data_IF_155708429676
#
_entry.id   IF_155708429676
#
_cell.length_a   1.000
_cell.length_b   1.000
_cell.length_c   1.000
_cell.angle_alpha   90.00
_cell.angle_beta   90.00
_cell.angle_gamma   90.00
#
_symmetry.space_group_name_H-M   'P 1'
#
loop_
_entity.id
_entity.type
_entity.pdbx_description
1 polymer ?
#
# COMPACT_ATOMS: atom_id res chain seq x y z
N UNK A 1 19.37 -2.75 -15.40
CA UNK A 1 18.68 -1.82 -14.75
C UNK A 1 17.52 -1.71 -15.75
N UNK A 2 16.69 -1.62 -15.98
CA UNK A 2 15.14 -1.65 -16.83
C UNK A 2 14.87 0.11 -17.19
N UNK A 3 15.09 0.52 -18.88
CA UNK A 3 14.67 1.68 -18.33
C UNK A 3 12.78 1.84 -19.15
N UNK A 4 12.16 2.12 -18.48
CA UNK A 4 10.45 2.59 -18.63
C UNK A 4 10.49 3.90 -18.96
N UNK A 5 10.32 3.66 -21.00
CA UNK A 5 10.07 5.00 -21.51
C UNK A 5 8.65 5.44 -21.62
N UNK A 6 7.44 4.69 -21.22
CA UNK A 6 6.32 5.01 -21.14
C UNK A 6 5.99 6.16 -19.54
N UNK A 7 5.35 6.75 -19.76
CA UNK A 7 5.01 7.85 -18.52
C UNK A 7 4.33 6.81 -17.79
N UNK A 8 4.22 7.45 -16.19
CA UNK A 8 3.53 6.30 -15.42
C UNK A 8 2.36 7.13 -15.21
N UNK A 9 0.95 6.90 -15.42
CA UNK A 9 -0.14 6.44 -15.56
C UNK A 9 -0.98 5.87 -14.92
N UNK A 10 -1.42 6.55 -13.69
CA UNK A 10 -2.75 5.49 -12.81
C UNK A 10 -3.55 5.24 -13.59
N UNK A 11 -3.16 3.53 -13.51
CA UNK A 11 -4.84 2.41 -14.25
C UNK A 11 -3.26 2.00 -15.69
N UNK A 12 -2.44 2.48 -15.63
CA UNK A 12 -1.75 1.99 -17.49
C UNK A 12 -0.32 1.25 -16.43
N UNK A 13 -0.10 0.73 -15.08
CA UNK A 13 0.73 0.29 -14.64
C UNK A 13 1.43 -1.01 -15.60
N UNK A 14 0.22 -1.48 -16.17
CA UNK A 14 0.81 -2.86 -17.31
C UNK A 14 1.67 -2.10 -18.60
N UNK A 15 2.59 -0.97 -18.17
CA UNK A 15 3.46 -0.69 -19.71
C UNK A 15 4.76 -1.65 -18.79
N UNK A 16 4.51 -2.01 -17.30
CA UNK A 16 6.22 -2.91 -17.29
C UNK A 16 6.24 -4.45 -17.19
N UNK A 17 4.83 -4.59 -18.52
CA UNK A 17 4.56 -5.50 -18.60
C UNK A 17 5.52 -6.33 -19.62
N UNK A 18 6.00 -6.14 -20.97
CA UNK A 18 6.92 -6.36 -21.86
C UNK A 18 8.30 -7.29 -21.44
N UNK A 19 8.87 -6.06 -19.77
CA UNK A 19 9.68 -6.63 -19.37
C UNK A 19 9.48 -8.12 -18.69
N UNK A 20 8.35 -7.62 -18.30
CA UNK A 20 7.91 -9.20 -17.10
C UNK A 20 7.50 -10.44 -17.89
N UNK A 21 7.30 -10.32 -19.04
CA UNK A 21 7.04 -11.49 -20.02
C UNK A 21 8.57 -12.09 -20.14
N UNK A 22 9.46 -10.62 -20.97
CA UNK A 22 11.00 -11.05 -20.92
C UNK A 22 11.33 -11.70 -19.92
N UNK A 23 11.53 -11.70 -18.75
CA UNK A 23 12.12 -12.39 -17.81
C UNK A 23 11.41 -13.48 -17.76
N UNK A 24 10.12 -14.06 -17.97
CA UNK A 24 9.41 -15.16 -18.27
C UNK A 24 9.80 -16.05 -19.27
N UNK A 25 10.32 -15.43 -20.11
CA UNK A 25 10.57 -16.04 -21.42
C UNK A 25 12.06 -16.56 -21.00
N UNK A 26 12.76 -15.75 -20.41
CA UNK A 26 14.31 -16.50 -19.92
C UNK A 26 14.13 -17.38 -19.32
N UNK A 27 13.22 -17.71 -18.87
CA UNK A 27 13.09 -19.06 -17.71
C UNK A 27 12.60 -20.34 -18.85
N UNK A 28 12.29 -19.76 -19.96
CA UNK A 28 11.91 -20.92 -20.97
C UNK A 28 12.86 -21.94 -21.64
N UNK A 29 14.01 -21.18 -20.95
CA UNK A 29 15.82 -22.19 -21.10
C UNK A 29 15.51 -23.02 -20.12
N UNK A 30 14.93 -22.92 -19.01
CA UNK A 30 14.77 -24.29 -17.71
C UNK A 30 13.41 -24.65 -17.73
N UNK A 31 13.30 -25.16 -18.20
CA UNK A 31 11.46 -25.96 -19.11
C UNK A 31 10.77 -26.26 -17.15
N UNK A 32 11.87 -26.84 -15.98
CA UNK A 32 11.49 -27.97 -15.37
C UNK A 32 11.15 -26.41 -14.10
N UNK A 33 11.56 -25.35 -14.37
CA UNK A 33 11.63 -24.54 -13.51
C UNK A 33 10.46 -23.14 -14.06
N UNK A 34 9.52 -23.66 -15.01
CA UNK A 34 8.62 -22.64 -15.50
C UNK A 34 7.54 -22.32 -14.52
N UNK A 35 7.40 -21.64 -14.08
CA UNK A 35 5.90 -21.28 -12.66
C UNK A 35 4.92 -21.85 -13.32
N UNK A 36 3.84 -22.68 -12.47
CA UNK A 36 2.40 -23.25 -13.13
C UNK A 36 1.76 -22.07 -12.78
N UNK A 37 1.88 -21.07 -12.16
CA UNK A 37 0.32 -19.83 -11.45
C UNK A 37 1.74 -18.97 -11.14
N UNK A 38 1.42 -17.61 -11.41
CA UNK A 38 2.09 -16.07 -10.73
C UNK A 38 1.06 -15.50 -9.66
N UNK A 39 1.86 -15.11 -9.35
CA UNK A 39 1.55 -14.01 -8.48
C UNK A 39 1.89 -12.29 -8.29
N UNK A 40 1.24 -11.65 -8.75
CA UNK A 40 2.00 -10.47 -9.74
C UNK A 40 1.76 -9.89 -8.41
N UNK A 41 2.37 -8.28 -8.15
CA UNK A 41 2.35 -7.57 -7.06
C UNK A 41 1.59 -6.40 -7.71
N UNK A 42 0.07 -6.13 -7.64
CA UNK A 42 -0.87 -5.68 -8.47
C UNK A 42 -2.19 -5.98 -7.93
N UNK A 43 -3.22 -5.25 -9.30
CA UNK A 43 -4.61 -5.60 -9.68
C UNK A 43 -4.54 -6.45 -10.90
N UNK A 44 -5.38 -7.52 -10.68
CA UNK A 44 -5.95 -8.27 -12.15
C UNK A 44 -7.31 -7.58 -12.38
N UNK A 45 -8.80 -8.24 -12.39
CA UNK A 45 -10.09 -7.52 -12.88
C UNK A 45 -10.19 -6.64 -11.74
N UNK A 46 -9.96 -6.53 -10.60
CA UNK A 46 -9.78 -5.10 -9.74
C UNK A 46 -9.08 -4.10 -10.01
N UNK A 47 -9.91 -3.28 -11.61
CA UNK A 47 -8.90 -2.51 -12.21
C UNK A 47 -10.09 -1.62 -12.77
N UNK A 48 -9.85 -0.44 -13.16
CA UNK A 48 -10.21 0.69 -13.59
C UNK A 48 -10.92 0.39 -15.13
N UNK A 49 -10.79 -0.59 -15.51
CA UNK A 49 -11.18 -1.04 -16.86
C UNK A 49 -11.09 -2.73 -17.28
N UNK A 50 -10.90 -3.39 -16.19
CA UNK A 50 -11.28 -4.75 -15.73
C UNK A 50 -9.92 -5.56 -16.02
N UNK A 51 -9.04 -4.70 -16.23
CA UNK A 51 -7.35 -5.47 -17.20
C UNK A 51 -6.45 -4.70 -16.12
N UNK A 52 -6.04 -4.81 -15.04
CA UNK A 52 -4.87 -4.63 -14.71
C UNK A 52 -3.07 -6.16 -14.75
N UNK A 53 -2.47 -5.17 -14.44
CA UNK A 53 -1.03 -5.97 -14.67
C UNK A 53 -1.09 -7.59 -14.42
N UNK A 54 -1.98 -8.39 -13.84
CA UNK A 54 -2.01 -9.29 -13.53
C UNK A 54 -3.03 -10.23 -14.77
N UNK A 55 -4.00 -9.51 -15.30
CA UNK A 55 -4.80 -10.16 -16.46
C UNK A 55 -3.83 -9.51 -17.40
N UNK A 56 -3.13 -8.41 -18.00
CA UNK A 56 -2.21 -8.41 -18.97
C UNK A 56 -1.07 -9.47 -19.17
N UNK A 57 -0.49 -9.52 -18.00
CA UNK A 57 0.64 -10.49 -18.19
C UNK A 57 0.56 -11.79 -18.25
N UNK A 58 -0.72 -12.51 -17.44
CA UNK A 58 -0.78 -13.44 -18.19
C UNK A 58 -1.62 -13.57 -18.98
N UNK A 59 -2.29 -12.80 -20.39
CA UNK A 59 -2.68 -13.14 -21.30
C UNK A 59 -1.85 -13.39 -21.93
N UNK A 60 -0.52 -12.26 -22.30
CA UNK A 60 0.17 -12.58 -22.65
C UNK A 60 1.49 -13.97 -23.21
N UNK A 61 1.66 -14.47 -21.95
CA UNK A 61 2.66 -15.56 -21.69
C UNK A 61 1.97 -16.84 -21.70
N UNK A 62 0.28 -16.34 -21.53
CA UNK A 62 -0.67 -17.52 -21.79
C UNK A 62 -0.54 -18.43 -19.90
N UNK A 63 -0.01 -17.79 -18.96
CA UNK A 63 0.03 -18.92 -17.91
C UNK A 63 -1.32 -18.29 -16.62
N UNK A 64 -1.48 -18.96 -15.92
CA UNK A 64 -2.47 -18.80 -14.47
C UNK A 64 -1.83 -17.61 -13.63
N UNK A 65 -2.43 -16.36 -14.15
CA UNK A 65 -1.75 -15.61 -12.90
C UNK A 65 -3.02 -14.66 -11.99
N UNK A 66 -2.36 -14.30 -11.19
CA UNK A 66 -3.17 -13.82 -9.75
C UNK A 66 -2.60 -12.28 -9.07
N UNK A 67 -3.48 -11.80 -9.13
CA UNK A 67 -3.25 -10.08 -8.48
C UNK A 67 -3.39 -10.02 -6.98
N UNK A 68 -2.17 -10.01 -6.77
CA UNK A 68 -2.25 -9.48 -5.06
C UNK A 68 -2.31 -8.41 -4.80
N UNK A 69 -2.46 -7.50 -4.59
CA UNK A 69 -2.42 -5.66 -4.14
C UNK A 69 -2.60 -5.55 -2.77
N UNK A 70 -1.40 -4.97 -2.22
CA UNK A 70 -1.57 -4.24 -0.66
C UNK A 70 -2.41 -3.07 -0.17
N UNK A 71 -3.29 -2.19 -1.30
CA UNK A 71 -4.32 -1.40 -1.25
C UNK A 71 -5.10 -1.53 -2.16
N UNK A 72 -6.10 -1.14 -1.33
CA UNK A 72 -7.90 -1.09 -2.48
C UNK A 72 -7.76 -0.28 -3.40
N UNK A 73 -7.61 -0.51 -4.58
CA UNK A 73 -8.38 0.23 -5.67
C UNK A 73 -9.43 0.29 -5.70
N UNK A 74 -9.67 2.00 -6.12
CA UNK A 74 -11.02 2.69 -5.78
C UNK A 74 -11.47 2.68 -7.26
N UNK A 75 -12.58 1.53 -7.18
CA UNK A 75 -13.07 1.39 -9.02
C UNK A 75 -14.56 0.59 -8.65
N UNK A 76 -15.79 1.53 -9.39
CA UNK A 76 -16.55 0.65 -9.52
C UNK A 76 -17.50 0.28 -7.75
N UNK A 77 -17.56 2.09 -7.51
CA UNK A 77 -17.95 2.32 -6.20
C UNK A 77 -16.95 1.28 -4.93
N UNK A 78 -16.24 0.84 -5.04
CA UNK A 78 -15.25 0.33 -4.20
C UNK A 78 -14.10 1.54 -3.41
N UNK A 79 -14.93 1.92 -2.50
CA UNK A 79 -14.33 2.64 -1.42
C UNK A 79 -13.54 2.14 0.08
N UNK A 80 -12.19 2.86 0.13
CA UNK A 80 -12.20 2.82 1.52
C UNK A 80 -12.69 3.79 2.82
N UNK A 81 -14.08 3.39 2.39
CA UNK A 81 -14.87 4.13 3.89
C UNK A 81 -14.91 3.55 4.97
N UNK A 82 -15.71 3.80 5.56
CA UNK A 82 -16.17 3.35 7.25
C UNK A 82 -16.44 2.18 7.53
N UNK A 83 -17.33 1.51 6.39
CA UNK A 83 -17.83 0.42 6.38
C UNK A 83 -17.09 -0.94 6.00
N UNK A 84 -15.86 -0.44 4.64
CA UNK A 84 -14.89 -1.11 4.54
C UNK A 84 -13.77 -1.33 5.72
N UNK A 85 -13.67 -0.34 6.63
CA UNK A 85 -13.33 -0.80 7.72
C UNK A 85 -13.11 -1.43 9.05
N UNK A 86 -14.57 -1.52 9.22
CA UNK A 86 -15.66 -2.35 9.50
C UNK A 86 -15.38 -3.78 9.17
N UNK A 87 -15.34 -3.83 8.03
CA UNK A 87 -15.62 -5.40 7.82
C UNK A 87 -14.02 -5.95 7.69
N UNK A 88 -13.18 -5.32 8.08
CA UNK A 88 -11.51 -5.42 7.94
C UNK A 88 -11.56 -6.06 9.27
N UNK A 89 -11.79 -4.93 10.54
CA UNK A 89 -11.91 -5.21 11.62
C UNK A 89 -12.57 -6.72 11.85
N UNK A 90 -13.91 -7.12 11.46
CA UNK A 90 -14.25 -8.39 11.77
C UNK A 90 -13.30 -9.73 11.41
N UNK A 91 -12.03 -9.29 10.37
CA UNK A 91 -10.93 -10.73 10.17
C UNK A 91 -10.03 -10.73 11.14
N UNK A 92 -10.83 -11.66 12.08
CA UNK A 92 -9.99 -12.28 12.83
C UNK A 92 -8.79 -13.42 12.94
N UNK A 93 -8.90 -14.24 12.11
CA UNK A 93 -8.07 -14.97 11.60
C UNK A 93 -7.12 -15.06 10.65
N UNK A 94 -6.16 -15.17 10.34
CA UNK A 94 -4.97 -15.75 9.13
C UNK A 94 -6.08 -16.29 8.11
N UNK A 95 -6.68 -15.87 7.09
CA UNK A 95 -7.40 -16.78 6.04
C UNK A 95 -8.74 -16.41 6.09
N UNK A 96 -9.26 -15.20 6.71
CA UNK A 96 -10.64 -14.59 6.73
C UNK A 96 -10.47 -13.64 5.53
N UNK A 97 -11.57 -13.89 5.20
CA UNK A 97 -11.85 -12.74 4.14
C UNK A 97 -13.31 -12.73 3.85
N UNK A 98 -13.21 -11.54 2.84
CA UNK A 98 -14.78 -10.86 2.81
C UNK A 98 -14.92 -10.13 1.07
N UNK A 99 -15.91 -10.63 0.23
CA UNK A 99 -15.67 -9.94 -0.99
C UNK A 99 -16.05 -8.56 -1.34
N UNK A 100 -14.86 -8.46 -2.41
CA UNK A 100 -15.20 -7.13 -2.64
C UNK A 100 -16.23 -7.19 -3.84
N UNK A 101 -17.63 -6.42 -3.76
CA UNK A 101 -18.48 -6.38 -4.88
C UNK A 101 -18.67 -4.93 -4.94
N UNK A 102 -18.71 -4.39 -5.90
CA UNK A 102 -18.48 -3.28 -6.86
C UNK A 102 -20.36 -2.90 -7.20
N UNK A 103 -20.63 -1.40 -7.07
CA UNK A 103 -22.21 -0.68 -7.14
C UNK A 103 -22.43 -1.65 -8.78
N UNK A 104 -21.87 -2.05 -9.74
CA UNK A 104 -22.14 -3.10 -10.77
C UNK A 104 -22.84 -4.55 -10.08
N UNK A 105 -22.71 -4.88 -8.71
CA UNK A 105 -22.50 -6.06 -8.05
C UNK A 105 -21.90 -7.08 -8.61
N UNK A 106 -21.34 -6.97 -9.33
CA UNK A 106 -19.60 -7.87 -9.90
C UNK A 106 -18.91 -7.87 -8.48
N UNK A 107 -18.46 -9.28 -8.14
CA UNK A 107 -17.25 -9.78 -7.48
C UNK A 107 -16.16 -9.28 -8.34
N UNK A 108 -15.29 -8.23 -7.78
CA UNK A 108 -13.94 -7.79 -8.59
C UNK A 108 -12.54 -8.17 -7.95
N UNK A 109 -12.98 -8.98 -6.64
CA UNK A 109 -12.00 -9.28 -5.49
C UNK A 109 -12.72 -9.65 -4.31
N UNK A 110 -11.30 -10.14 -3.52
CA UNK A 110 -11.44 -10.48 -2.11
C UNK A 110 -10.45 -10.09 -1.31
N UNK A 111 -10.99 -9.17 -0.24
CA UNK A 111 -9.96 -8.96 0.79
C UNK A 111 -9.90 -9.86 1.65
N UNK A 112 -8.23 -10.43 1.78
CA UNK A 112 -7.90 -11.37 2.40
C UNK A 112 -7.07 -10.97 3.91
N UNK A 113 -7.20 -11.68 4.71
CA UNK A 113 -6.25 -11.45 6.06
C UNK A 113 -5.57 -12.25 5.78
N UNK A 114 -3.80 -12.40 4.92
CA UNK A 114 -3.16 -13.23 4.96
C UNK A 114 -2.25 -13.99 6.05
N UNK A 115 -2.30 -13.25 7.39
CA UNK A 115 -1.94 -13.47 8.31
C UNK A 115 -2.14 -13.22 9.72
N UNK A 116 -2.08 -13.83 10.80
CA UNK A 116 -2.32 -13.58 12.40
C UNK A 116 -2.27 -12.20 12.81
N UNK A 117 -0.88 -12.00 12.66
CA UNK A 117 -0.51 -10.51 13.03
C UNK A 117 -0.65 -9.62 12.08
N UNK A 118 -1.18 -9.66 10.92
CA UNK A 118 -1.39 -8.42 10.40
C UNK A 118 -2.56 -8.04 10.07
N UNK A 119 -2.59 -6.35 10.32
CA UNK A 119 -3.69 -5.64 10.66
C UNK A 119 -4.24 -5.45 9.09
N UNK A 120 -3.74 -4.83 7.91
CA UNK A 120 -4.23 -4.94 6.37
C UNK A 120 -4.29 -6.43 5.79
N UNK A 121 -5.66 -6.12 5.33
CA UNK A 121 -5.84 -7.06 4.22
C UNK A 121 -4.90 -6.81 2.61
N UNK A 122 -4.89 -8.27 2.50
CA UNK A 122 -4.41 -7.95 0.95
C UNK A 122 -5.67 -7.90 0.25
N UNK A 123 -5.68 -7.44 -1.25
CA UNK A 123 -6.93 -7.43 -2.39
C UNK A 123 -6.24 -8.52 -3.54
N UNK A 124 -6.71 -9.52 -3.59
CA UNK A 124 -6.71 -10.70 -4.21
C UNK A 124 -7.85 -10.39 -5.54
N UNK A 125 -7.21 -10.41 -6.48
CA UNK A 125 -8.55 -10.63 -7.95
C UNK A 125 -7.54 -11.78 -8.95
N UNK A 126 -8.50 -11.71 -9.88
CA UNK A 126 -8.36 -12.87 -10.81
C UNK A 126 -7.34 -11.41 -11.88
N UNK A 127 -6.05 -12.41 -12.24
CA UNK A 127 -5.50 -12.13 -13.61
C UNK A 127 -5.90 -12.89 -14.96
N UNK A 128 -5.48 -13.97 -14.92
CA UNK A 128 -6.34 -15.41 -15.73
C UNK A 128 -6.52 -16.79 -15.60
N UNK A 129 -6.80 -17.28 -16.45
CA UNK A 129 -6.85 -18.66 -16.25
C UNK A 129 -7.01 -19.28 -14.47
N UNK A 130 -7.73 -18.36 -13.74
CA UNK A 130 -7.74 -18.91 -12.02
C UNK A 130 -9.08 -18.56 -11.93
N UNK A 131 -10.03 -19.46 -11.04
CA UNK A 131 -11.14 -18.90 -10.42
C UNK A 131 -10.66 -17.96 -9.03
N UNK A 132 -11.54 -17.52 -8.67
CA UNK A 132 -11.34 -16.12 -7.53
C UNK A 132 -10.90 -17.29 -6.28
N UNK A 133 -11.91 -18.40 -6.10
CA UNK A 133 -11.10 -19.19 -4.84
C UNK A 133 -10.07 -19.95 -5.20
N UNK A 134 -9.97 -20.38 -6.10
CA UNK A 134 -8.59 -21.11 -6.30
C UNK A 134 -7.21 -19.84 -6.03
N UNK A 135 -7.23 -18.69 -6.24
CA UNK A 135 -6.40 -17.55 -6.22
C UNK A 135 -6.31 -16.95 -4.45
N UNK A 136 -7.32 -17.04 -4.07
CA UNK A 136 -7.13 -16.79 -2.91
C UNK A 136 -6.40 -17.64 -1.73
N UNK A 137 -6.70 -19.03 -2.68
CA UNK A 137 -6.80 -19.86 -1.25
C UNK A 137 -5.09 -20.23 -1.39
N UNK A 138 -4.80 -19.89 -3.16
CA UNK A 138 -3.04 -20.01 -3.20
C UNK A 138 -2.98 -19.27 -2.98
N UNK A 139 -2.92 -18.09 -2.65
CA UNK A 139 -1.83 -16.85 -1.89
C UNK A 139 -2.10 -17.09 -0.71
N UNK A 140 -3.12 -17.46 0.34
CA UNK A 140 -2.76 -18.04 1.20
C UNK A 140 -1.80 -18.90 2.13
N UNK A 141 -2.17 -19.69 0.98
CA UNK A 141 -0.92 -20.89 1.28
C UNK A 141 0.79 -20.42 1.22
N UNK A 142 0.72 -19.50 0.19
CA UNK A 142 2.20 -19.00 -0.40
C UNK A 142 2.42 -17.82 1.07
N UNK A 143 1.55 -17.52 2.05
CA UNK A 143 1.37 -16.61 3.04
C UNK A 143 2.45 -17.32 4.61
N UNK A 144 3.45 -16.97 3.79
CA UNK A 144 4.13 -17.68 5.22
C UNK A 144 4.51 -15.87 6.76
N UNK A 145 4.33 -15.10 5.75
CA UNK A 145 4.19 -13.48 6.26
C UNK A 145 3.20 -12.88 5.90
N UNK A 146 2.73 -11.60 6.01
CA UNK A 146 1.18 -11.09 5.54
C UNK A 146 1.88 -10.75 3.76
N UNK A 147 3.00 -10.92 3.37
CA UNK A 147 3.08 -10.82 1.95
C UNK A 147 3.63 -12.01 1.11
N UNK A 148 2.74 -12.78 0.54
CA UNK A 148 3.26 -14.31 0.00
C UNK A 148 4.51 -14.16 -0.36
N UNK A 149 5.11 -15.37 -0.33
CA UNK A 149 6.35 -15.66 -0.43
C UNK A 149 7.14 -15.58 -1.98
N UNK A 150 6.39 -15.58 -3.33
CA UNK A 150 6.90 -14.96 -4.50
C UNK A 150 6.94 -13.38 -4.57
N UNK A 151 5.90 -12.74 -4.24
CA UNK A 151 5.74 -11.40 -4.03
C UNK A 151 6.92 -10.97 -3.55
N UNK A 152 6.84 -11.41 -1.98
CA UNK A 152 8.23 -10.78 -1.02
C UNK A 152 9.23 -11.11 -1.47
N UNK A 153 9.67 -12.04 -2.25
CA UNK A 153 11.19 -12.38 -2.63
C UNK A 153 11.63 -11.84 -4.18
N UNK A 154 10.46 -11.66 -4.77
CA UNK A 154 10.96 -10.45 -5.82
C UNK A 154 11.16 -9.13 -5.78
N UNK A 155 9.97 -8.38 -4.33
CA UNK A 155 10.78 -7.15 -4.11
C UNK A 155 11.89 -7.29 -3.22
N UNK A 156 12.03 -8.31 -2.73
CA UNK A 156 14.11 -7.90 -1.71
C UNK A 156 14.82 -7.89 -3.02
N UNK A 157 14.81 -8.99 -4.19
CA UNK A 157 15.46 -9.09 -5.26
C UNK A 157 15.39 -7.78 -5.81
N UNK A 158 14.20 -7.24 -6.31
CA UNK A 158 14.40 -6.12 -7.12
C UNK A 158 15.24 -4.99 -6.32
N UNK A 159 14.68 -4.42 -4.46
CA UNK A 159 15.10 -3.38 -4.67
C UNK A 159 16.96 -3.90 -4.11
N UNK A 160 17.27 -4.89 -3.85
CA UNK A 160 18.79 -5.34 -3.96
C UNK A 160 19.25 -4.86 -5.08
N UNK A 161 19.01 -5.57 -6.57
CA UNK A 161 19.56 -5.10 -7.41
C UNK A 161 19.37 -3.72 -7.68
N UNK A 162 18.50 -2.82 -7.41
CA UNK A 162 18.59 -0.93 -7.54
C UNK A 162 19.55 -1.02 -6.78
N UNK A 163 19.59 -1.19 -5.61
CA UNK A 163 20.70 -0.45 -4.43
C UNK A 163 22.38 -0.93 -4.81
N UNK A 164 22.63 -2.01 -5.29
CA UNK A 164 24.09 -2.66 -6.05
C UNK A 164 24.32 -1.46 -7.04
N UNK A 165 23.42 -1.52 -8.03
CA UNK A 165 23.20 -0.87 -9.39
C UNK A 165 23.85 0.69 -9.24
N UNK A 166 22.63 1.23 -8.12
CA UNK A 166 23.17 2.58 -7.83
C UNK A 166 24.39 2.89 -7.13
N UNK A 167 24.72 1.92 -5.77
CA UNK A 167 25.60 2.38 -5.22
C UNK A 167 27.46 1.94 -6.41
N UNK A 168 27.34 1.07 -7.35
CA UNK A 168 28.29 1.18 -8.08
C UNK A 168 28.32 2.28 -8.80
N UNK A 169 27.22 2.85 -9.51
CA UNK A 169 27.11 4.44 -10.29
C UNK A 169 27.77 5.39 -9.79
N UNK A 170 27.66 5.15 -8.55
CA UNK A 170 28.46 6.75 -7.68
C UNK A 170 29.73 6.62 -7.60
N UNK A 171 30.52 7.65 -8.34
CA UNK A 171 31.97 7.76 -8.44
C UNK A 171 32.74 7.58 -7.01
N UNK A 172 34.13 6.72 -6.72
CA UNK A 172 34.40 6.82 -5.33
C UNK A 172 34.61 8.30 -4.96
N UNK A 173 34.04 7.98 -3.83
CA UNK A 173 34.20 9.61 -3.22
C UNK A 173 35.68 9.44 -2.54
N UNK A 174 36.04 10.93 -3.66
CA UNK A 174 37.34 11.86 -3.32
C UNK A 174 37.16 12.17 -1.69
N UNK A 175 38.05 11.75 -0.93
CA UNK A 175 37.56 11.92 0.26
C UNK A 175 37.08 12.80 0.94
N UNK A 176 35.82 12.79 2.02
CA UNK A 176 35.56 13.76 2.72
C UNK A 176 36.50 14.25 3.84
N UNK A 177 37.28 15.26 3.98
CA UNK A 177 38.12 15.85 4.92
C UNK A 177 36.80 15.78 5.86
N UNK A 178 37.26 15.43 6.92
CA UNK A 178 36.37 16.16 8.17
C UNK A 178 36.05 18.01 8.22
N UNK A 179 35.31 18.36 7.79
CA UNK A 179 34.74 19.90 8.89
C UNK A 179 34.71 19.53 9.79
N UNK A 180 35.69 20.06 10.79
CA UNK A 180 36.00 20.47 11.96
C UNK A 180 34.36 21.61 12.34
N UNK A 181 33.95 20.90 13.15
CA UNK A 181 33.01 22.15 13.88
C UNK A 181 33.44 23.32 14.80
N UNK A 182 33.29 24.32 13.92
CA UNK A 182 33.51 25.90 14.71
C UNK A 182 32.74 25.83 15.88
N UNK A 183 32.84 25.74 17.13
CA UNK A 183 32.14 26.01 18.65
C UNK A 183 31.44 27.39 18.79
N UNK A 184 30.21 27.31 18.58
CA UNK A 184 29.32 28.42 19.08
C UNK A 184 29.92 28.90 20.41
N UNK A 185 29.92 30.50 20.30
CA UNK A 185 30.33 30.55 22.10
C UNK A 185 28.81 30.68 22.47
N UNK A 186 28.88 30.24 24.03
CA UNK A 186 27.56 30.41 24.98
C UNK A 186 27.70 32.03 25.36
N UNK A 187 26.19 32.60 25.22
CA UNK A 187 25.81 33.52 26.02
C UNK A 187 25.17 33.19 27.20
N UNK A 188 25.64 33.53 28.34
CA UNK A 188 24.54 33.26 29.60
C UNK A 188 23.95 34.76 30.25
N UNK A 189 22.57 34.67 30.18
CA UNK A 189 21.83 35.76 30.96
C UNK A 189 22.28 35.98 32.41
N UNK A 190 23.32 37.03 33.00
CA UNK A 190 22.76 37.04 34.71
C UNK A 190 21.78 38.12 35.22
N UNK A 191 21.67 37.69 36.36
CA UNK A 191 20.45 38.30 37.23
C UNK A 191 20.75 39.56 37.58
N UNK A 192 18.83 40.08 37.86
CA UNK A 192 18.77 41.24 38.97
C UNK A 192 17.36 41.96 38.35
N UNK A 193 16.54 41.82 39.02
CA UNK A 193 15.65 41.81 40.59
C UNK A 193 15.15 43.30 40.39
N UNK A 194 14.17 43.62 40.78
CA UNK A 194 13.26 44.77 41.59
C UNK A 194 11.83 44.68 41.37
N UNK A 195 11.05 44.45 42.42
CA UNK A 195 9.49 44.77 42.52
C UNK A 195 9.51 46.43 42.98
N UNK A 196 8.10 46.74 43.70
CA UNK A 196 6.93 46.16 43.57
C UNK A 196 5.70 47.29 43.16
N UNK A 197 4.16 46.57 43.57
CA UNK A 197 3.13 47.27 43.99
C UNK A 197 2.19 47.67 42.92
N UNK A 198 0.68 47.35 42.70
CA UNK A 198 0.00 47.15 43.94
C UNK A 198 -1.68 46.96 43.24
N UNK A 199 -2.04 46.24 44.30
CA UNK A 199 -3.68 45.96 44.23
C UNK A 199 -5.12 46.64 42.95
N UNK A 200 -6.02 45.53 43.23
CA UNK A 200 -7.27 46.54 43.08
C UNK A 200 -8.52 44.92 42.46
N UNK A 201 -9.39 44.46 43.73
CA UNK A 201 -10.08 43.31 43.55
C UNK A 201 -11.83 44.21 43.32
N UNK A 202 -13.07 43.77 42.57
CA UNK A 202 -13.99 43.60 41.82
C UNK A 202 -15.38 44.60 42.49
N UNK A 203 -16.64 44.38 42.16
CA UNK A 203 -17.85 43.85 42.36
C UNK A 203 -18.60 43.57 41.09
N UNK A 204 -19.57 42.83 40.80
CA UNK A 204 -21.00 42.76 41.06
C UNK A 204 -22.12 43.38 40.62
N UNK A 205 -23.51 43.36 40.08
CA UNK A 205 -24.08 41.75 40.12
C UNK A 205 -25.19 42.58 38.74
N UNK A 206 -25.91 41.74 38.61
CA UNK A 206 -27.88 41.15 38.45
C UNK A 206 -27.84 40.82 36.91
N UNK A 207 -28.75 39.56 36.62
CA UNK A 207 -30.05 39.33 36.33
C UNK A 207 -30.58 39.59 36.68
N UNK A 208 -31.58 39.72 35.92
CA UNK A 208 -32.83 38.78 35.62
C UNK A 208 -34.08 38.23 34.55
N UNK A 209 -33.89 36.93 33.85
CA UNK A 209 -35.68 36.39 33.88
C UNK A 209 -36.07 36.22 32.76
N UNK A 210 -36.95 35.45 32.08
CA UNK A 210 -37.60 35.07 31.11
C UNK A 210 -38.62 34.88 30.57
N UNK A 211 -39.23 34.49 28.91
CA UNK A 211 -40.12 33.94 28.42
C UNK A 211 -40.14 33.56 27.20
N UNK A 212 -40.35 32.42 26.95
CA UNK A 212 -41.67 31.15 26.49
C UNK A 212 -41.72 31.55 24.90
N UNK A 213 -41.90 30.46 24.08
CA UNK A 213 -42.79 29.67 24.31
C UNK A 213 -43.97 29.62 23.05
N UNK A 214 -43.63 28.92 21.42
CA UNK A 214 -45.04 28.34 21.16
C UNK A 214 -44.70 27.53 19.94
N UNK A 215 -44.57 26.22 20.38
CA UNK A 215 -46.10 24.83 19.37
C UNK A 215 -45.80 25.10 18.00
N UNK A 216 -45.85 23.83 17.31
CA UNK A 216 -46.07 23.41 16.64
C UNK A 216 -47.70 22.84 16.65
N UNK A 217 -47.98 22.15 14.81
CA UNK A 217 -49.06 21.69 14.99
C UNK A 217 -48.41 19.86 14.76
#
# INVERSE_FOLDING_TARGET
>A
VVDLTAPYVSGFLAFEVPFLVEAVQLRAKEPGLLPQVLLVDGNGLLHHRGFGVACHLGVLIDLPCIGVAKKLLQVDGLEKNDLHKEKVQLLQAGGDTFPLVGDSGIVLGVALKSHDHSTNPLYISVGHKISLETAVRLTRACCRFRIPEPVRQADIRSREYIRRTLELASPPALGRERIQKVKRPEVCPQRYSGEPASEGRPPEDHSPGPGADLDAP
#
